data_IF_150050120715
#
_entry.id   IF_150050120715
#
_cell.length_a   1.000
_cell.length_b   1.000
_cell.length_c   1.000
_cell.angle_alpha   90.00
_cell.angle_beta   90.00
_cell.angle_gamma   90.00
#
_symmetry.space_group_name_H-M   'P 1'
#
loop_
_entity.id
_entity.type
_entity.pdbx_description
1 polymer ?
#
# COMPACT_ATOMS: atom_id res chain seq x y z
N UNK A 1 12.09 2.26 -7.85
CA UNK A 1 11.91 2.43 -6.33
C UNK A 1 11.02 4.15 -6.44
N UNK A 2 10.32 3.71 -5.99
CA UNK A 2 8.82 4.39 -5.68
C UNK A 2 9.27 5.31 -4.32
N UNK A 3 8.76 6.87 -4.31
CA UNK A 3 8.74 7.50 -2.71
C UNK A 3 7.37 7.75 -2.81
N UNK A 4 6.83 7.81 -1.38
CA UNK A 4 5.39 7.80 -0.70
C UNK A 4 5.62 8.74 0.43
N UNK A 5 4.70 9.48 1.24
CA UNK A 5 4.56 9.82 2.74
C UNK A 5 3.83 8.71 3.35
N UNK A 6 3.64 8.25 4.67
CA UNK A 6 3.14 7.38 5.32
C UNK A 6 2.35 8.36 6.71
N UNK A 7 1.25 7.97 6.87
CA UNK A 7 0.64 9.02 8.28
C UNK A 7 -0.31 8.17 8.84
N UNK A 8 -0.12 6.79 8.97
CA UNK A 8 -0.55 5.41 9.59
C UNK A 8 -0.23 3.93 9.39
N UNK A 9 -0.07 3.04 10.34
CA UNK A 9 0.36 1.80 9.91
C UNK A 9 -0.60 0.85 10.94
N UNK A 10 -0.52 -0.37 10.38
CA UNK A 10 -0.80 -1.42 11.33
C UNK A 10 -0.20 -2.77 10.83
N UNK A 11 -0.37 -3.31 12.22
CA UNK A 11 0.25 -4.64 12.37
C UNK A 11 -0.01 -6.34 12.36
N UNK A 12 -0.61 -7.03 11.66
CA UNK A 12 -1.60 -8.16 11.41
C UNK A 12 -0.73 -9.34 11.04
N UNK A 13 -0.21 -10.17 11.81
CA UNK A 13 0.36 -11.38 12.23
C UNK A 13 1.64 -11.30 11.37
N UNK A 14 1.44 -11.66 9.96
CA UNK A 14 2.62 -11.95 9.29
C UNK A 14 3.13 -10.42 8.11
N UNK A 15 2.19 -9.42 8.34
CA UNK A 15 2.75 -7.86 7.94
C UNK A 15 2.28 -6.90 8.66
N UNK A 16 3.42 -6.03 7.79
CA UNK A 16 2.85 -4.42 8.21
C UNK A 16 1.92 -3.90 6.66
N UNK A 17 1.50 -2.93 7.48
CA UNK A 17 0.41 -2.45 6.26
C UNK A 17 1.03 -0.75 6.62
N UNK A 18 1.50 -0.04 5.68
CA UNK A 18 1.44 1.57 6.00
C UNK A 18 0.03 1.96 4.82
N UNK A 19 -0.01 3.05 5.62
CA UNK A 19 -1.20 3.70 4.95
C UNK A 19 -1.01 5.08 4.05
N UNK A 20 -0.50 4.96 2.87
CA UNK A 20 -0.41 6.12 2.32
C UNK A 20 -1.25 7.59 2.26
N UNK A 21 -0.46 8.73 2.85
CA UNK A 21 -0.98 10.12 2.70
C UNK A 21 -1.38 10.72 1.40
N UNK A 22 -0.59 9.88 0.10
CA UNK A 22 -1.15 10.61 -0.84
C UNK A 22 -1.43 9.82 -1.65
N UNK A 23 -1.85 9.70 -3.25
CA UNK A 23 -2.14 8.43 -4.45
C UNK A 23 -0.65 8.57 -4.85
N UNK A 24 -0.30 7.47 -4.99
CA UNK A 24 0.99 7.00 -6.30
C UNK A 24 0.54 7.40 -7.26
N UNK A 25 1.01 7.65 -8.24
CA UNK A 25 1.31 7.41 -9.59
C UNK A 25 0.18 5.92 -9.96
N UNK A 26 -0.47 5.96 -10.90
CA UNK A 26 -1.34 5.23 -11.39
C UNK A 26 -0.19 4.42 -12.46
N UNK A 27 0.12 5.24 -13.36
CA UNK A 27 0.88 4.23 -14.67
C UNK A 27 1.52 3.38 -14.14
N UNK A 28 2.55 3.49 -14.01
CA UNK A 28 3.66 2.52 -12.87
C UNK A 28 2.59 0.94 -12.21
N UNK A 29 1.74 1.01 -12.25
CA UNK A 29 1.31 0.30 -11.33
C UNK A 29 0.22 -0.64 -12.10
N UNK A 30 -0.40 0.25 -12.86
CA UNK A 30 -1.11 -0.44 -14.13
C UNK A 30 -0.67 -1.12 -15.30
N UNK A 31 0.95 -1.09 -15.88
CA UNK A 31 1.33 -1.94 -16.76
C UNK A 31 1.66 -3.01 -16.40
N UNK A 32 2.32 -3.26 -15.43
CA UNK A 32 2.70 -4.49 -14.55
C UNK A 32 2.51 -5.18 -13.51
N UNK A 33 1.44 -4.55 -12.68
CA UNK A 33 1.37 -5.06 -11.19
C UNK A 33 0.20 -5.51 -10.50
N UNK A 34 -0.86 -4.99 -11.43
CA UNK A 34 -1.81 -5.56 -10.86
C UNK A 34 -2.05 -7.32 -10.78
N UNK A 35 -2.17 -7.86 -9.27
CA UNK A 35 -3.08 -9.09 -9.54
C UNK A 35 -4.43 -9.45 -9.71
N UNK A 36 -4.79 -10.70 -10.00
CA UNK A 36 -6.11 -11.56 -9.92
C UNK A 36 -7.15 -10.90 -10.94
N UNK A 37 -5.62 -11.03 -12.28
CA UNK A 37 -6.51 -10.65 -12.98
C UNK A 37 -7.55 -9.08 -13.26
N UNK A 38 -7.46 -8.29 -12.21
CA UNK A 38 -8.06 -6.70 -12.39
C UNK A 38 -8.04 -6.35 -13.93
N UNK A 39 -8.97 -5.81 -14.62
CA UNK A 39 -8.94 -5.12 -15.70
C UNK A 39 -8.38 -3.56 -14.73
N UNK A 40 -7.47 -3.40 -16.23
CA UNK A 40 -7.04 -1.69 -16.48
C UNK A 40 -8.07 -0.97 -16.25
N UNK A 41 -9.60 -1.25 -16.97
CA UNK A 41 -10.33 -0.28 -17.11
C UNK A 41 -10.88 0.32 -15.66
N UNK A 42 -11.53 -1.38 -14.78
CA UNK A 42 -11.52 -1.24 -13.78
C UNK A 42 -10.70 -0.45 -12.37
N UNK A 43 -9.70 -0.86 -12.64
CA UNK A 43 -8.59 0.22 -11.46
C UNK A 43 -8.39 1.63 -12.22
N UNK A 44 -8.61 2.15 -13.22
CA UNK A 44 -8.70 3.41 -13.66
C UNK A 44 -9.65 3.93 -13.03
N UNK A 45 -10.98 3.25 -13.43
CA UNK A 45 -12.25 4.15 -12.62
C UNK A 45 -12.43 3.91 -11.45
N UNK A 46 -11.55 3.31 -10.34
CA UNK A 46 -11.56 3.39 -8.72
C UNK A 46 -10.21 3.56 -8.32
N UNK A 47 -9.22 4.20 -8.96
CA UNK A 47 -7.93 4.70 -8.67
C UNK A 47 -7.95 5.74 -7.34
N UNK A 48 -9.21 6.69 -8.22
CA UNK A 48 -9.43 8.21 -7.96
C UNK A 48 -10.34 8.25 -5.91
N UNK A 49 -11.01 6.85 -5.80
CA UNK A 49 -11.79 6.71 -4.47
C UNK A 49 -11.09 5.42 -3.60
N UNK A 50 -10.11 4.80 -4.35
CA UNK A 50 -9.81 3.80 -3.19
C UNK A 50 -8.30 4.32 -2.64
N UNK A 51 -8.15 3.84 -1.28
CA UNK A 51 -7.66 3.70 -0.19
C UNK A 51 -6.16 3.21 -0.66
N UNK A 52 -4.96 3.75 -0.28
CA UNK A 52 -3.96 3.04 -0.96
C UNK A 52 -2.76 2.56 0.58
N UNK A 53 -2.36 1.30 0.48
CA UNK A 53 -1.88 0.47 1.73
C UNK A 53 -0.43 0.02 1.09
N UNK A 54 0.69 0.43 1.68
CA UNK A 54 1.74 -0.38 1.23
C UNK A 54 1.91 -1.71 2.08
N UNK A 55 1.59 -2.88 1.71
CA UNK A 55 1.65 -4.24 2.30
C UNK A 55 3.06 -4.92 2.08
N UNK A 56 3.84 -4.83 3.75
CA UNK A 56 4.77 -5.66 3.32
C UNK A 56 5.03 -6.56 4.39
N UNK A 57 5.42 -7.85 3.41
CA UNK A 57 5.24 -8.91 4.31
C UNK A 57 6.43 -9.62 4.68
N UNK A 58 7.71 -8.90 4.42
CA UNK A 58 8.94 -9.35 4.93
C UNK A 58 8.87 -9.08 6.61
N UNK A 59 8.46 -7.95 7.10
CA UNK A 59 8.28 -7.78 8.02
C UNK A 59 7.34 -7.78 9.77
N UNK A 60 7.51 -7.67 10.26
CA UNK A 60 6.75 -8.24 11.76
C UNK A 60 6.40 -6.70 12.11
N UNK A 61 7.78 -5.83 12.37
CA UNK A 61 7.91 -4.86 13.31
C UNK A 61 7.60 -3.29 12.41
N UNK A 62 7.11 -2.48 12.62
CA UNK A 62 7.28 -1.25 12.02
C UNK A 62 8.52 -0.22 12.58
N UNK A 63 8.82 0.47 10.96
CA UNK A 63 10.49 1.16 11.61
C UNK A 63 10.41 1.48 12.81
N UNK A 64 11.21 1.32 13.84
CA UNK A 64 11.89 2.01 15.27
C UNK A 64 11.65 3.81 15.18
N UNK A 65 11.13 4.42 15.71
CA UNK A 65 10.65 5.77 15.82
C UNK A 65 9.90 6.26 14.72
N UNK A 66 8.85 5.76 13.96
CA UNK A 66 8.04 5.80 13.62
C UNK A 66 7.16 7.48 14.18
N UNK A 67 6.96 8.12 12.93
CA UNK A 67 6.08 9.17 13.16
C UNK A 67 5.06 9.59 12.01
N UNK A 68 4.10 10.33 11.63
CA UNK A 68 3.32 10.62 10.60
C UNK A 68 4.02 11.26 9.70
N UNK A 69 3.48 11.22 8.60
CA UNK A 69 4.33 11.33 7.44
C UNK A 69 5.33 11.28 7.26
N UNK A 70 6.14 10.31 7.56
CA UNK A 70 7.58 9.79 7.16
C UNK A 70 7.45 9.26 5.32
N UNK A 71 8.65 9.79 4.69
CA UNK A 71 8.86 9.25 3.49
C UNK A 71 9.69 8.34 3.51
N UNK A 72 8.91 6.96 2.77
CA UNK A 72 9.78 5.81 2.51
C UNK A 72 9.88 5.80 1.36
N UNK A 73 10.88 5.10 1.13
CA UNK A 73 11.29 4.32 -0.48
C UNK A 73 11.58 2.90 -0.86
N UNK A 74 10.61 2.65 -1.51
CA UNK A 74 9.77 1.16 -1.41
C UNK A 74 9.87 0.37 -3.25
N UNK A 75 9.82 -0.40 -3.11
CA UNK A 75 9.90 -1.46 -4.40
C UNK A 75 8.57 -2.27 -4.43
N UNK A 76 7.71 -1.97 -5.66
CA UNK A 76 6.42 -2.90 -6.23
C UNK A 76 6.64 -3.92 -6.85
N UNK A 77 6.01 -5.12 -5.69
CA UNK A 77 6.30 -6.37 -6.49
C UNK A 77 4.72 -6.49 -7.21
N UNK A 78 3.64 -5.91 -6.54
CA UNK A 78 2.28 -6.30 -7.49
C UNK A 78 1.26 -4.99 -6.20
N UNK A 79 -0.13 -5.02 -6.81
CA UNK A 79 -1.24 -4.45 -6.30
C UNK A 79 -2.18 -5.66 -6.60
N UNK A 80 -3.07 -5.01 -5.19
CA UNK A 80 -4.16 -6.12 -5.57
C UNK A 80 -5.62 -5.02 -4.60
N UNK A 81 -6.71 -4.71 -5.30
CA UNK A 81 -7.72 -4.24 -4.77
C UNK A 81 -8.81 -5.15 -4.49
N UNK A 82 -9.42 -4.54 -2.93
CA UNK A 82 -10.42 -5.48 -2.28
C UNK A 82 -11.32 -3.55 -1.76
N UNK A 83 -12.38 -4.71 -2.17
CA UNK A 83 -13.98 -3.76 -1.89
C UNK A 83 -13.80 -3.31 -0.46
N UNK A 84 -13.45 -4.56 0.21
CA UNK A 84 -13.57 -4.67 2.33
C UNK A 84 -12.20 -5.29 2.52
N UNK A 85 -11.44 -4.55 3.49
CA UNK A 85 -10.56 -4.91 4.33
C UNK A 85 -10.77 -4.80 5.74
N UNK A 86 -9.99 -5.99 6.43
CA UNK A 86 -10.87 -5.90 7.80
C UNK A 86 -9.34 -5.59 8.51
N UNK A 87 -9.05 -4.58 9.17
CA UNK A 87 -7.52 -4.66 9.65
C UNK A 87 -8.29 -3.86 11.26
N UNK A 88 -7.78 -5.49 11.91
CA UNK A 88 -7.95 -5.80 13.24
C UNK A 88 -9.49 -5.22 13.68
N UNK A 89 -9.88 -4.60 14.12
CA UNK A 89 -11.28 -3.78 14.49
C UNK A 89 -12.00 -2.88 13.29
N UNK A 90 -11.10 -2.00 12.49
CA UNK A 90 -11.03 -1.31 11.91
C UNK A 90 -11.91 -1.75 10.03
N UNK A 91 -12.84 -1.51 9.89
CA UNK A 91 -13.41 -2.31 8.40
C UNK A 91 -12.94 -0.83 7.13
N UNK A 92 -12.03 -0.97 6.21
CA UNK A 92 -12.01 -0.36 5.70
C UNK A 92 -12.81 -0.50 4.11
N UNK A 93 -12.50 0.40 3.00
CA UNK A 93 -13.64 0.30 2.20
C UNK A 93 -12.57 0.76 0.92
N UNK A 94 -13.03 0.08 -0.34
CA UNK A 94 -11.92 0.77 -1.48
C UNK A 94 -10.44 0.87 -0.93
N UNK A 95 -9.96 -0.83 -0.80
CA UNK A 95 -8.43 -0.86 -0.43
C UNK A 95 -7.67 -1.24 -2.02
N UNK A 96 -6.53 -0.47 -1.86
CA UNK A 96 -5.53 -0.77 -2.62
C UNK A 96 -4.11 -1.50 -2.02
N UNK A 97 -3.79 -2.70 -1.75
CA UNK A 97 -2.48 -3.37 -1.10
C UNK A 97 -1.84 -3.33 -2.00
N UNK A 98 -0.92 -2.53 -1.98
CA UNK A 98 0.05 -2.55 -3.01
C UNK A 98 1.68 -3.09 -1.96
N UNK A 99 1.23 -5.06 -2.85
CA UNK A 99 2.93 -5.56 -1.58
C UNK A 99 4.12 -5.30 -2.52
N UNK A 100 4.67 -4.64 -1.32
CA UNK A 100 6.16 -4.44 -1.56
C UNK A 100 7.49 -5.51 -1.56
N UNK A 101 8.24 -5.83 -2.18
CA UNK A 101 9.72 -6.12 -1.28
C UNK A 101 10.28 -5.60 -0.96
N UNK A 102 10.85 -4.38 -1.05
CA UNK A 102 11.34 -3.77 -0.04
C UNK A 102 10.77 -2.64 0.23
N UNK A 103 11.46 -1.65 1.52
CA UNK A 103 10.79 -0.53 1.90
C UNK A 103 11.67 -0.20 3.35
N UNK A 104 12.04 0.96 2.74
CA UNK A 104 13.46 1.42 3.46
C UNK A 104 12.79 3.02 4.03
N UNK A 105 13.22 3.72 5.02
CA UNK A 105 13.02 4.82 5.85
C UNK A 105 13.27 5.64 4.97
N UNK A 106 13.35 6.60 3.94
CA UNK A 106 14.06 8.28 3.72
C UNK A 106 14.44 8.84 4.81
N UNK A 107 15.88 9.33 5.29
CA UNK A 107 16.03 10.18 6.76
C UNK A 107 15.53 12.01 5.67
#
# INVERSE_FOLDING_TARGET
MYYAKIDDYFVNNDAIFYHLSEKLDMAPILQNRLNNSEKIEEAIARWSIEQHWLADWNHKNCFKGYHKNYTVAFDIKSSTYYHIMKHKNKRLENVRNINVSIIEKCE
#
